data_IF_667259155641
#
_entry.id   IF_667259155641
#
_cell.length_a   1.000
_cell.length_b   1.000
_cell.length_c   1.000
_cell.angle_alpha   90.00
_cell.angle_beta   90.00
_cell.angle_gamma   90.00
#
_symmetry.space_group_name_H-M   'P 1'
#
loop_
_entity.id
_entity.type
_entity.pdbx_description
1 polymer ?
#
# COMPACT_ATOMS: atom_id res chain seq x y z
N UNK A 1 28.18 18.55 -29.56
CA UNK A 1 27.01 19.17 -28.11
C UNK A 1 26.03 18.15 -27.79
N UNK A 2 25.86 17.36 -26.71
CA UNK A 2 24.75 16.44 -26.30
C UNK A 2 23.38 16.22 -26.70
N UNK A 3 22.99 15.40 -27.19
CA UNK A 3 21.40 15.08 -27.10
C UNK A 3 21.50 13.50 -26.24
N UNK A 4 21.69 13.77 -25.20
CA UNK A 4 21.53 12.65 -24.63
C UNK A 4 19.69 13.10 -23.35
N UNK A 5 19.62 12.29 -23.07
CA UNK A 5 18.00 11.99 -22.16
C UNK A 5 16.79 12.79 -23.49
N UNK A 6 16.62 11.37 -24.05
CA UNK A 6 15.11 11.01 -24.50
C UNK A 6 14.50 10.15 -23.44
N UNK A 7 14.55 10.09 -22.26
CA UNK A 7 13.92 9.43 -21.34
C UNK A 7 12.52 8.58 -21.71
N UNK A 8 12.39 7.84 -21.77
CA UNK A 8 11.52 6.51 -22.27
C UNK A 8 11.07 6.48 -20.53
N UNK A 9 10.71 7.56 -20.04
CA UNK A 9 9.88 6.62 -18.69
C UNK A 9 8.85 6.64 -18.54
N UNK A 10 8.15 6.76 -19.43
CA UNK A 10 6.68 7.41 -19.54
C UNK A 10 5.86 5.96 -18.82
N UNK A 11 6.02 4.85 -18.88
CA UNK A 11 5.23 3.63 -18.56
C UNK A 11 5.08 3.51 -17.20
N UNK A 12 6.13 3.82 -16.25
CA UNK A 12 6.03 3.27 -15.01
C UNK A 12 5.81 4.01 -14.28
N UNK A 13 6.38 5.52 -14.31
CA UNK A 13 5.55 6.80 -13.86
C UNK A 13 3.93 7.03 -13.61
N UNK A 14 3.51 6.18 -14.63
CA UNK A 14 1.89 6.12 -15.06
C UNK A 14 1.23 5.21 -14.21
N UNK A 15 1.88 3.89 -13.77
CA UNK A 15 1.31 3.31 -12.85
C UNK A 15 2.14 3.37 -11.57
N UNK A 16 2.87 3.91 -11.20
CA UNK A 16 3.38 4.53 -9.95
C UNK A 16 1.75 5.55 -9.49
N UNK A 17 1.53 6.21 -10.02
CA UNK A 17 0.74 7.62 -10.16
C UNK A 17 -0.74 6.80 -9.65
N UNK A 18 -1.15 5.95 -10.51
CA UNK A 18 -2.16 5.26 -10.18
C UNK A 18 -2.13 4.30 -8.96
N UNK A 19 -1.44 3.79 -8.50
CA UNK A 19 -0.89 3.14 -7.78
C UNK A 19 -1.21 4.12 -6.16
N UNK A 20 -1.09 5.17 -6.31
CA UNK A 20 -0.53 6.18 -5.48
C UNK A 20 -2.22 6.55 -4.98
N UNK A 21 -2.44 6.83 -5.96
CA UNK A 21 -4.23 7.39 -5.44
C UNK A 21 -4.81 6.17 -5.72
N UNK A 22 -4.59 5.07 -5.59
CA UNK A 22 -5.64 4.25 -5.03
C UNK A 22 -5.49 3.85 -3.90
N UNK A 23 -3.95 3.80 -3.22
CA UNK A 23 -3.19 3.69 -1.74
C UNK A 23 -4.25 5.02 -1.34
N UNK A 24 -4.66 6.20 -1.35
CA UNK A 24 -5.24 7.33 -1.44
C UNK A 24 -6.72 7.57 -1.15
N UNK A 25 -7.05 6.49 -2.50
CA UNK A 25 -8.58 6.62 -2.26
C UNK A 25 -8.95 5.11 -0.92
N UNK A 26 -7.80 4.06 -0.57
CA UNK A 26 -8.36 3.47 0.36
C UNK A 26 -8.25 4.31 2.06
N UNK A 27 -7.49 4.83 1.57
CA UNK A 27 -7.10 5.93 3.57
C UNK A 27 -8.95 6.79 3.17
N UNK A 28 -9.20 7.60 2.21
CA UNK A 28 -10.25 8.18 2.12
C UNK A 28 -11.45 7.09 2.58
N UNK A 29 -11.69 6.04 1.85
CA UNK A 29 -12.65 5.13 1.93
C UNK A 29 -12.88 4.03 3.45
N UNK A 30 -12.03 4.24 4.10
CA UNK A 30 -11.59 3.47 5.67
C UNK A 30 -11.20 4.89 6.65
N UNK A 31 -11.25 5.72 6.48
CA UNK A 31 -10.74 6.79 7.34
C UNK A 31 -9.68 6.30 8.45
N UNK A 32 -8.94 6.01 7.26
CA UNK A 32 -7.59 5.80 7.51
C UNK A 32 -6.09 6.88 7.12
N UNK A 33 -4.95 6.81 7.42
CA UNK A 33 -4.30 8.07 6.58
C UNK A 33 -2.74 6.78 6.43
N UNK A 34 -3.40 5.42 6.69
CA UNK A 34 -1.35 4.43 7.15
C UNK A 34 -1.33 3.86 5.76
N UNK A 35 -2.54 3.80 4.52
CA UNK A 35 -2.39 3.41 3.14
C UNK A 35 -1.34 3.97 2.43
N UNK A 36 -0.12 3.27 1.89
CA UNK A 36 1.21 3.68 1.17
C UNK A 36 1.03 2.56 -0.34
N UNK A 37 1.38 3.32 -1.20
CA UNK A 37 2.26 2.74 -2.16
C UNK A 37 4.20 3.00 -2.05
N UNK A 38 4.75 1.58 -2.35
CA UNK A 38 6.25 1.77 -2.30
C UNK A 38 6.49 1.36 -3.35
N UNK A 39 6.72 2.08 -4.22
CA UNK A 39 7.40 1.91 -5.73
C UNK A 39 8.72 0.69 -5.82
N UNK A 40 9.53 1.13 -4.99
CA UNK A 40 10.98 -0.14 -4.89
C UNK A 40 10.44 -1.56 -4.59
N UNK A 41 9.43 -2.03 -3.72
CA UNK A 41 8.96 -3.19 -3.73
C UNK A 41 7.76 -3.24 -4.07
N UNK A 42 7.46 -2.67 -5.28
CA UNK A 42 5.82 -3.08 -5.66
C UNK A 42 4.81 -3.08 -4.75
N UNK A 43 4.56 -2.57 -3.63
CA UNK A 43 3.66 -2.79 -2.53
C UNK A 43 2.84 -2.27 -2.19
N UNK A 44 1.67 -2.15 -1.65
CA UNK A 44 0.95 -1.56 -0.76
C UNK A 44 1.35 -1.77 0.64
N UNK A 45 1.17 -0.72 1.91
CA UNK A 45 1.38 -1.52 3.22
C UNK A 45 0.28 -0.91 3.56
N UNK A 46 -0.47 -1.04 4.80
CA UNK A 46 -1.60 -0.28 5.50
C UNK A 46 -1.25 -0.58 6.66
N UNK A 47 -1.06 -0.02 7.74
CA UNK A 47 -1.29 -0.45 9.17
C UNK A 47 -2.58 0.18 10.03
N UNK A 48 -3.47 -0.59 10.64
CA UNK A 48 -4.50 -0.09 11.35
C UNK A 48 -4.12 -0.50 12.71
N UNK A 49 -5.43 -0.06 13.61
CA UNK A 49 -5.25 -0.22 15.16
C UNK A 49 -5.57 -1.64 15.39
N UNK A 50 -5.28 -2.75 16.41
CA UNK A 50 -5.65 -4.19 16.37
C UNK A 50 -7.46 -4.23 16.78
N UNK A 51 -8.20 -3.09 16.98
CA UNK A 51 -9.29 -3.69 17.30
C UNK A 51 -10.03 -3.30 15.86
N UNK A 52 -9.28 -2.68 15.15
CA UNK A 52 -9.88 -2.24 13.77
C UNK A 52 -9.84 -3.68 12.57
N UNK A 53 -9.96 -4.75 13.33
CA UNK A 53 -9.79 -5.70 12.51
C UNK A 53 -10.71 -6.17 11.18
N UNK A 54 -12.10 -5.32 11.20
CA UNK A 54 -12.91 -5.40 10.19
C UNK A 54 -12.25 -4.22 8.75
N UNK A 55 -11.15 -3.33 9.39
CA UNK A 55 -10.87 -2.22 8.33
C UNK A 55 -9.80 -3.16 7.67
N UNK A 56 -8.81 -3.72 8.23
CA UNK A 56 -7.90 -4.54 8.24
C UNK A 56 -8.40 -5.62 6.79
N UNK A 57 -9.32 -6.00 7.15
CA UNK A 57 -9.83 -7.23 5.94
C UNK A 57 -10.38 -6.74 5.03
N UNK A 58 -11.33 -5.54 4.78
CA UNK A 58 -11.23 -5.03 3.88
C UNK A 58 -10.70 -4.64 3.04
N UNK A 59 -9.60 -3.73 3.59
CA UNK A 59 -8.48 -3.27 2.76
C UNK A 59 -7.65 -4.61 2.34
N UNK A 60 -7.53 -5.73 2.78
CA UNK A 60 -7.20 -7.08 2.34
C UNK A 60 -7.74 -7.22 1.07
N UNK A 61 -9.11 -7.02 0.87
CA UNK A 61 -10.22 -7.79 0.17
C UNK A 61 -9.54 -6.89 -0.93
N UNK A 62 -9.92 -5.28 -1.16
CA UNK A 62 -9.13 -4.05 -1.85
C UNK A 62 -7.75 -4.50 -2.49
N UNK A 63 -7.06 -5.09 -2.04
CA UNK A 63 -5.61 -5.23 -2.62
C UNK A 63 -5.71 -6.49 -3.26
N UNK A 64 -6.54 -7.88 -2.98
CA UNK A 64 -6.73 -8.53 -3.83
C UNK A 64 -7.77 -8.25 -5.12
N UNK A 65 -8.73 -7.59 -5.09
CA UNK A 65 -9.61 -7.06 -6.06
C UNK A 65 -8.31 -5.81 -7.13
N UNK A 66 -7.58 -5.47 -6.67
CA UNK A 66 -6.61 -4.35 -6.68
C UNK A 66 -5.42 -5.44 -8.34
N UNK A 67 -5.54 -6.95 -8.29
CA UNK A 67 -4.56 -7.64 -8.55
C UNK A 67 -3.38 -7.73 -8.07
N UNK A 68 -3.25 -7.62 -6.60
CA UNK A 68 -1.57 -8.02 -5.66
C UNK A 68 -1.87 -9.65 -5.53
N UNK A 69 -0.89 -10.10 -6.55
CA UNK A 69 -0.56 -11.56 -6.47
C UNK A 69 -0.47 -12.13 -5.20
N UNK A 70 -0.01 -11.35 -4.46
CA UNK A 70 0.45 -11.82 -2.74
C UNK A 70 -0.19 -10.62 -1.82
N UNK A 71 -1.20 -11.18 -0.98
CA UNK A 71 -1.45 -10.26 0.00
C UNK A 71 -1.21 -10.58 1.57
N UNK A 72 -0.69 -10.82 2.34
CA UNK A 72 0.02 -11.10 3.66
C UNK A 72 -0.93 -9.84 4.67
N UNK A 73 -0.80 -10.86 5.77
CA UNK A 73 -1.62 -10.01 7.37
C UNK A 73 -0.42 -10.56 7.79
N UNK A 74 -0.43 -9.08 9.11
CA UNK A 74 0.53 -9.67 9.84
C UNK A 74 -0.06 -8.96 11.39
N UNK A 75 0.38 -9.36 12.21
CA UNK A 75 0.38 -8.44 13.54
C UNK A 75 1.82 -7.61 14.12
N UNK A 76 1.62 -6.19 13.80
CA UNK A 76 3.11 -5.84 14.20
C UNK A 76 2.88 -5.44 15.57
N UNK A 77 3.83 -5.77 16.12
CA UNK A 77 3.88 -5.04 17.48
C UNK A 77 4.06 -3.63 17.66
N UNK A 78 3.13 -2.79 18.59
CA UNK A 78 3.27 -1.50 18.21
C UNK A 78 4.41 -0.72 19.20
N UNK A 79 4.66 0.05 18.85
CA UNK A 79 5.38 1.03 19.99
C UNK A 79 4.90 0.70 21.49
N UNK A 80 6.20 0.10 22.25
CA UNK A 80 6.08 -0.05 23.62
C UNK A 80 5.65 0.69 24.11
N UNK A 81 5.61 2.27 24.10
CA UNK A 81 5.23 3.45 24.42
C UNK A 81 3.70 3.38 24.64
N UNK A 82 3.10 3.37 23.39
CA UNK A 82 2.20 3.66 22.89
C UNK A 82 0.80 2.44 23.42
N UNK A 83 1.33 1.02 23.83
CA UNK A 83 0.08 0.20 24.14
C UNK A 83 -0.44 -0.17 23.09
N UNK A 84 -0.28 0.20 21.57
CA UNK A 84 -1.35 -0.33 20.83
C UNK A 84 -0.56 -1.32 19.59
N UNK A 85 -1.22 -2.57 19.82
CA UNK A 85 -0.96 -3.24 18.71
C UNK A 85 -1.47 -2.85 17.41
N UNK A 86 -0.52 -3.32 16.50
CA UNK A 86 -0.99 -3.00 14.69
C UNK A 86 -1.35 -4.13 14.00
N UNK A 87 -2.13 -4.25 13.11
CA UNK A 87 -2.21 -5.21 12.06
C UNK A 87 -1.83 -4.30 10.69
N UNK A 88 -0.63 -4.90 10.41
CA UNK A 88 -0.10 -5.00 9.28
C UNK A 88 -0.90 -5.58 7.37
N UNK A 89 -0.95 -4.89 6.66
CA UNK A 89 -1.71 -5.61 5.92
C UNK A 89 -0.68 -4.98 4.40
N UNK A 90 -0.52 -5.94 3.24
CA UNK A 90 0.86 -5.69 2.74
C UNK A 90 -0.01 -6.50 1.61
N UNK A 91 0.53 -5.83 0.16
CA UNK A 91 -0.56 -6.49 -1.14
C UNK A 91 1.07 -6.27 -2.37
N UNK A 92 1.41 -7.11 -2.82
CA UNK A 92 2.28 -7.05 -3.94
C UNK A 92 1.81 -7.15 -5.15
N UNK A 93 2.35 -6.32 -5.91
CA UNK A 93 1.68 -6.79 -7.23
C UNK A 93 2.86 -7.59 -7.82
N UNK A 94 2.51 -8.67 -9.01
CA UNK A 94 3.51 -8.90 -9.73
C UNK A 94 4.50 -8.42 -10.70
N UNK A 95 5.67 -8.97 -10.19
CA UNK A 95 7.25 -8.15 -11.65
C UNK A 95 6.27 -7.86 -12.66
#
# INVERSE_FOLDING_TARGET
MNTLFKNEEAPERSTDAKAEAFAERINILMGIDSCRWCRMSRAYFAIVPVHMTLVARMIRQLFEQAGCARVTYSREAGSLEAGIDGLQVSGYLVA
#
